data_IF_520942004636
#
_entry.id   IF_520942004636
#
_cell.length_a   1.000
_cell.length_b   1.000
_cell.length_c   1.000
_cell.angle_alpha   90.00
_cell.angle_beta   90.00
_cell.angle_gamma   90.00
#
_symmetry.space_group_name_H-M   'P 1'
#
loop_
_entity.id
_entity.type
_entity.pdbx_description
1 polymer ?
#
# COMPACT_ATOMS: atom_id res chain seq x y z
N UNK A 1 -22.58 -1.10 29.92
CA UNK A 1 -22.36 -1.72 28.61
C UNK A 1 -22.43 -0.49 27.43
N UNK A 2 -20.60 -0.72 27.03
CA UNK A 2 -20.71 0.59 26.57
C UNK A 2 -20.83 -0.15 24.80
N UNK A 3 -21.71 0.22 24.24
CA UNK A 3 -21.94 -0.27 22.62
C UNK A 3 -20.93 0.85 21.75
N UNK A 4 -19.95 0.42 21.44
CA UNK A 4 -18.66 0.98 20.49
C UNK A 4 -19.61 0.82 19.34
N UNK A 5 -20.13 1.58 18.74
CA UNK A 5 -20.64 1.79 17.31
C UNK A 5 -19.18 1.91 16.27
N UNK A 6 -18.76 1.01 15.84
CA UNK A 6 -17.70 0.71 15.34
C UNK A 6 -18.36 1.25 14.26
N UNK A 7 -18.29 2.20 13.14
CA UNK A 7 -18.91 2.95 11.83
C UNK A 7 -17.52 2.05 11.06
N UNK A 8 -17.92 0.98 10.12
CA UNK A 8 -17.39 0.27 9.22
C UNK A 8 -17.35 1.08 7.89
N UNK A 9 -15.81 1.60 8.44
CA UNK A 9 -15.01 2.13 7.06
C UNK A 9 -15.54 1.28 5.81
N UNK A 10 -16.28 1.93 5.32
CA UNK A 10 -16.46 0.81 3.60
C UNK A 10 -15.61 2.03 2.91
N UNK A 11 -14.37 1.37 2.51
CA UNK A 11 -13.55 1.66 1.42
C UNK A 11 -14.09 1.25 -0.10
N UNK A 12 -14.93 1.48 -1.19
CA UNK A 12 -14.58 1.27 -2.52
C UNK A 12 -13.38 1.06 -2.99
N UNK A 13 -13.05 -0.41 -3.57
CA UNK A 13 -11.99 -1.11 -3.86
C UNK A 13 -11.92 -1.81 -5.46
N UNK A 14 -11.35 -1.15 -6.33
CA UNK A 14 -11.85 -1.63 -8.04
C UNK A 14 -10.27 -1.87 -8.07
N UNK A 15 -9.93 -3.23 -8.97
CA UNK A 15 -8.82 -3.46 -9.20
C UNK A 15 -9.58 -4.39 -10.47
N UNK A 16 -8.85 -3.82 -11.20
CA UNK A 16 -8.81 -4.13 -13.21
C UNK A 16 -7.62 -5.93 -13.36
N UNK A 17 -6.73 -6.18 -12.14
CA UNK A 17 -6.05 -7.71 -12.42
C UNK A 17 -6.90 -8.54 -11.68
N UNK A 18 -7.01 -9.89 -12.61
CA UNK A 18 -6.95 -11.10 -12.09
C UNK A 18 -5.70 -11.38 -11.35
N UNK A 19 -6.30 -11.59 -10.10
CA UNK A 19 -4.95 -11.67 -9.26
C UNK A 19 -4.75 -13.34 -8.75
N UNK A 20 -5.77 -13.85 -9.14
CA UNK A 20 -5.86 -15.54 -8.41
C UNK A 20 -5.02 -16.57 -8.94
N UNK A 21 -3.98 -16.04 -9.88
CA UNK A 21 -2.90 -17.31 -10.48
C UNK A 21 -1.55 -16.80 -10.16
N UNK A 22 -1.52 -15.52 -9.51
CA UNK A 22 -0.18 -15.02 -8.96
C UNK A 22 -0.25 -14.67 -7.31
N UNK A 23 0.29 -15.56 -6.49
CA UNK A 23 0.70 -15.07 -5.26
C UNK A 23 0.98 -13.53 -4.89
N UNK A 24 2.28 -13.07 -5.49
CA UNK A 24 2.52 -11.44 -5.67
C UNK A 24 1.47 -10.83 -6.00
N UNK A 25 0.45 -10.83 -6.73
CA UNK A 25 -0.66 -9.95 -6.91
C UNK A 25 -1.23 -9.46 -6.41
N UNK A 26 -1.88 -10.92 -5.90
CA UNK A 26 -2.88 -10.87 -4.45
C UNK A 26 -2.12 -9.96 -3.33
N UNK A 27 -1.13 -10.39 -3.49
CA UNK A 27 0.15 -9.73 -2.02
C UNK A 27 -0.36 -8.33 -2.26
N UNK A 28 0.24 -8.03 -3.08
CA UNK A 28 0.36 -5.95 -3.75
C UNK A 28 -0.86 -5.69 -3.73
N UNK A 29 -2.28 -6.17 -4.28
CA UNK A 29 -3.61 -5.76 -3.92
C UNK A 29 -3.50 -5.75 -2.57
N UNK A 30 -3.84 -6.35 -1.61
CA UNK A 30 -3.56 -6.17 -0.38
C UNK A 30 -3.17 -5.46 0.45
N UNK A 31 -1.85 -5.35 0.06
CA UNK A 31 -1.15 -4.40 0.43
C UNK A 31 -1.33 -3.09 0.25
N UNK A 32 -1.72 -2.69 -1.31
CA UNK A 32 -2.51 -1.25 -1.34
C UNK A 32 -3.65 -0.86 -0.60
N UNK A 33 -4.57 -1.64 -0.67
CA UNK A 33 -5.87 -1.92 0.27
C UNK A 33 -5.55 -1.52 1.66
N UNK A 34 -4.92 -1.87 2.10
CA UNK A 34 -4.60 -1.95 3.59
C UNK A 34 -3.81 -0.65 3.88
N UNK A 35 -3.28 0.24 2.39
CA UNK A 35 -2.14 1.54 2.74
C UNK A 35 -3.34 2.21 2.58
N UNK A 36 -4.20 1.67 1.70
CA UNK A 36 -5.67 2.85 1.75
C UNK A 36 -6.53 2.93 3.09
N UNK A 37 -6.54 1.97 3.75
CA UNK A 37 -7.51 1.57 5.14
C UNK A 37 -6.31 2.39 6.44
N UNK A 38 -5.45 2.66 6.23
CA UNK A 38 -4.52 2.89 7.43
C UNK A 38 -4.58 2.24 8.26
N UNK A 39 -4.38 0.63 7.22
CA UNK A 39 -3.93 -0.54 8.64
C UNK A 39 -3.02 -0.94 8.78
N UNK A 40 -2.29 -0.38 9.94
CA UNK A 40 -0.79 -0.36 10.06
C UNK A 40 -0.04 -1.64 10.25
N UNK A 41 -0.72 -2.47 10.88
CA UNK A 41 -0.46 -4.21 11.26
C UNK A 41 -0.52 -4.70 10.36
N UNK A 42 -1.36 -4.69 9.52
CA UNK A 42 -1.35 -5.54 8.57
C UNK A 42 -0.40 -4.72 7.26
N UNK A 43 -0.68 -3.30 6.98
CA UNK A 43 1.18 -3.10 6.00
C UNK A 43 2.22 -3.57 6.48
N UNK A 44 2.37 -3.59 8.13
CA UNK A 44 3.80 -4.04 8.73
C UNK A 44 3.78 -5.35 8.17
N UNK A 45 2.83 -6.18 8.50
CA UNK A 45 2.63 -7.90 8.56
C UNK A 45 3.41 -8.20 6.16
N UNK A 46 3.41 -7.66 5.57
CA UNK A 46 3.74 -7.32 4.27
C UNK A 46 5.38 -7.29 3.93
N UNK A 47 6.24 -6.47 5.29
CA UNK A 47 7.73 -5.37 5.12
C UNK A 47 8.70 -6.57 6.01
N UNK A 48 9.49 -7.14 4.96
CA UNK A 48 10.58 -7.31 5.72
C UNK A 48 11.25 -6.45 6.96
N UNK A 49 11.90 -7.01 7.88
CA UNK A 49 12.43 -6.01 9.01
C UNK A 49 13.23 -5.02 8.84
N UNK A 50 14.35 -5.37 7.09
CA UNK A 50 15.31 -4.17 6.84
C UNK A 50 14.85 -3.59 5.60
N UNK A 51 13.42 -3.40 5.48
CA UNK A 51 12.61 -2.56 4.93
C UNK A 51 13.07 -1.36 4.21
N UNK A 52 13.66 -0.80 2.75
CA UNK A 52 13.66 0.74 2.96
C UNK A 52 12.65 0.98 1.89
N UNK A 53 12.14 2.17 2.39
CA UNK A 53 11.07 2.75 1.55
C UNK A 53 11.34 4.00 1.33
N UNK A 54 11.38 4.49 -0.20
CA UNK A 54 12.09 5.48 -0.90
C UNK A 54 10.86 6.45 -1.23
N UNK A 55 9.95 7.27 -0.81
CA UNK A 55 9.23 8.59 -1.24
C UNK A 55 9.97 9.56 -2.11
N UNK A 56 9.60 9.37 -3.57
CA UNK A 56 10.52 10.09 -4.09
C UNK A 56 10.36 11.38 -4.23
N UNK A 57 11.38 12.16 -4.19
CA UNK A 57 11.12 13.50 -4.13
C UNK A 57 10.55 14.14 -2.21
N UNK A 58 10.87 13.49 -1.63
CA UNK A 58 10.51 13.26 -0.72
C UNK A 58 11.95 13.35 0.81
N UNK A 59 11.71 12.05 1.02
CA UNK A 59 12.57 11.28 1.98
C UNK A 59 12.76 9.29 1.79
N UNK A 60 13.86 8.88 2.60
CA UNK A 60 13.90 7.35 2.84
C UNK A 60 14.22 7.37 4.09
N UNK A 61 13.28 6.23 4.22
CA UNK A 61 12.93 5.34 5.75
C UNK A 61 13.67 4.17 5.63
N UNK A 62 14.23 3.93 6.67
CA UNK A 62 15.00 2.47 6.82
C UNK A 62 14.33 1.91 8.08
N UNK A 63 14.52 0.52 7.94
CA UNK A 63 13.78 -0.22 8.85
C UNK A 63 12.27 -0.32 9.55
N UNK A 64 11.79 -1.39 9.80
CA UNK A 64 10.72 -1.60 10.09
C UNK A 64 10.08 -0.58 11.57
N UNK A 65 10.47 -0.18 12.00
CA UNK A 65 10.25 0.65 13.01
C UNK A 65 10.31 1.80 12.69
N UNK A 66 10.99 2.52 11.97
CA UNK A 66 10.78 4.13 11.50
C UNK A 66 9.50 3.71 10.19
N UNK A 67 9.17 2.85 9.53
CA UNK A 67 8.53 2.75 8.76
C UNK A 67 6.84 2.68 9.36
N UNK A 68 6.68 2.26 10.72
CA UNK A 68 6.03 1.91 11.52
C UNK A 68 5.37 3.15 12.27
N UNK A 69 6.26 4.01 12.80
CA UNK A 69 6.49 5.61 12.69
C UNK A 69 5.16 6.19 11.88
N UNK A 70 5.97 6.39 10.52
CA UNK A 70 5.72 6.95 9.41
C UNK A 70 4.35 6.65 9.35
N UNK A 71 3.70 5.53 9.10
CA UNK A 71 2.41 4.82 8.96
C UNK A 71 1.38 5.47 10.15
N UNK A 72 1.99 5.60 11.45
CA UNK A 72 1.14 6.26 12.43
C UNK A 72 0.81 7.02 12.15
N UNK A 73 1.61 7.95 11.78
CA UNK A 73 1.43 9.60 11.87
C UNK A 73 1.17 9.75 10.29
N UNK A 74 0.77 8.96 9.19
CA UNK A 74 0.31 9.35 8.34
C UNK A 74 -1.50 8.60 8.38
N UNK A 75 -2.05 7.89 9.30
CA UNK A 75 -3.35 6.91 9.96
C UNK A 75 -4.62 7.88 9.33
N UNK A 76 -4.20 8.86 9.88
CA UNK A 76 -5.73 10.06 9.53
C UNK A 76 -5.89 10.22 8.27
N UNK A 77 -5.19 9.94 7.26
CA UNK A 77 -5.47 9.77 5.67
C UNK A 77 -5.73 8.28 5.36
N UNK A 78 -7.12 8.11 5.70
CA UNK A 78 -7.76 7.39 5.05
C UNK A 78 -8.15 7.51 3.36
N UNK A 79 -8.20 6.33 2.62
CA UNK A 79 -9.37 6.59 1.15
C UNK A 79 -10.42 6.16 1.96
N UNK A 80 -11.09 7.01 0.49
CA UNK A 80 -12.89 6.62 0.47
C UNK A 80 -12.77 5.55 -0.65
N UNK A 81 -11.93 5.44 -1.73
CA UNK A 81 -11.94 4.66 -2.83
C UNK A 81 -10.72 4.44 -3.38
N UNK A 82 -10.19 2.96 -3.57
CA UNK A 82 -8.83 2.50 -4.30
C UNK A 82 -9.40 2.36 -5.62
N UNK A 83 -8.23 2.59 -7.03
CA UNK A 83 -8.75 2.29 -8.05
C UNK A 83 -7.00 1.42 -8.17
N UNK A 84 -6.61 0.25 -8.42
CA UNK A 84 -5.76 -0.49 -8.97
C UNK A 84 -5.44 -0.86 -10.49
N UNK A 85 -5.10 -0.10 -11.28
CA UNK A 85 -5.14 -0.20 -12.83
C UNK A 85 -4.32 -1.11 -13.23
N UNK A 86 -2.70 -1.25 -12.75
CA UNK A 86 -1.97 -2.84 -13.07
C UNK A 86 -1.32 -3.14 -12.02
N UNK A 87 -1.00 -4.70 -11.77
CA UNK A 87 -0.20 -5.23 -11.21
C UNK A 87 1.00 -5.97 -11.89
N UNK A 88 1.84 -5.39 -11.89
CA UNK A 88 3.45 -6.36 -12.78
C UNK A 88 4.05 -6.73 -11.63
N UNK A 89 4.29 -8.30 -12.44
CA UNK A 89 5.47 -9.04 -11.47
C UNK A 89 6.29 -9.94 -12.28
N UNK A 90 7.80 -9.53 -11.95
CA UNK A 90 8.95 -10.47 -12.52
C UNK A 90 9.89 -10.71 -11.13
N UNK A 91 9.53 -12.04 -11.35
CA UNK A 91 10.98 -12.75 -10.29
C UNK A 91 10.64 -11.87 -9.14
N UNK A 92 11.46 -11.16 -8.54
CA UNK A 92 11.72 -10.50 -7.55
C UNK A 92 11.07 -9.15 -7.22
N UNK A 93 11.26 -8.20 -8.66
CA UNK A 93 10.43 -7.20 -9.00
C UNK A 93 8.83 -7.23 -9.65
N UNK A 94 8.27 -6.31 -8.43
CA UNK A 94 7.07 -5.54 -9.00
C UNK A 94 6.70 -4.29 -9.02
N UNK A 95 5.62 -4.29 -9.73
CA UNK A 95 4.99 -2.64 -9.84
C UNK A 95 3.48 -2.51 -9.65
N UNK A 96 2.94 -1.71 -9.05
CA UNK A 96 1.42 -1.22 -8.86
C UNK A 96 1.50 -0.30 -9.05
N UNK A 97 0.24 0.64 -9.69
CA UNK A 97 -0.39 1.92 -10.17
C UNK A 97 -1.51 2.31 -9.86
N UNK A 98 -2.21 3.15 -9.69
CA UNK A 98 -3.64 3.64 -9.63
C UNK A 98 -3.90 4.79 -9.10
N UNK A 99 -5.00 5.01 -8.16
CA UNK A 99 -5.74 6.42 -7.69
C UNK A 99 -5.82 5.50 -6.25
N UNK A 100 -5.42 7.13 -5.38
CA UNK A 100 -6.44 6.76 -3.89
C UNK A 100 -7.83 8.08 -4.29
N UNK A 101 -8.85 8.51 -3.88
CA UNK A 101 -9.24 9.11 -3.32
C UNK A 101 -9.75 9.39 -1.85
N UNK A 102 -9.57 10.50 -1.08
CA UNK A 102 -9.48 10.78 0.39
C UNK A 102 -10.46 10.52 0.71
N UNK A 103 -10.85 10.68 1.88
CA UNK A 103 -11.56 11.15 3.09
C UNK A 103 -12.14 12.76 2.60
N UNK A 104 -10.74 13.44 2.53
CA UNK A 104 -10.56 15.05 2.50
C UNK A 104 -11.14 15.21 1.45
N UNK A 105 -11.69 14.58 0.16
CA UNK A 105 -12.01 14.77 -1.19
C UNK A 105 -10.56 14.75 -2.09
N UNK A 106 -9.54 15.04 -1.71
CA UNK A 106 -8.22 14.86 -2.10
C UNK A 106 -8.28 13.56 -3.23
N UNK A 107 -7.44 13.67 -4.37
CA UNK A 107 -7.12 12.50 -5.11
C UNK A 107 -5.83 12.34 -5.54
N UNK A 108 -4.98 11.45 -5.15
CA UNK A 108 -3.75 11.15 -5.64
C UNK A 108 -3.60 10.18 -6.45
N UNK A 109 -2.82 10.03 -7.64
CA UNK A 109 -2.04 9.14 -8.38
C UNK A 109 -0.91 8.67 -7.92
N UNK A 110 -0.85 6.83 -8.08
CA UNK A 110 0.41 6.76 -7.46
C UNK A 110 0.98 5.44 -8.67
N UNK A 111 2.71 5.20 -8.18
CA UNK A 111 3.30 4.24 -8.60
C UNK A 111 3.95 4.10 -7.82
N UNK A 112 4.35 2.62 -7.98
CA UNK A 112 5.26 2.16 -6.76
C UNK A 112 5.68 1.15 -7.53
N UNK A 113 7.41 1.23 -7.06
CA UNK A 113 7.88 -0.15 -7.64
C UNK A 113 8.31 -0.65 -6.40
N UNK A 114 8.09 -2.33 -6.22
CA UNK A 114 8.38 -2.98 -5.07
C UNK A 114 9.74 -3.80 -5.35
N UNK A 115 10.04 -4.90 -4.26
CA UNK A 115 11.81 -5.89 -4.16
C UNK A 115 11.29 -6.53 -3.34
N UNK A 116 11.27 -7.78 -3.58
CA UNK A 116 10.76 -9.10 -2.50
C UNK A 116 11.74 -9.20 -2.05
N UNK A 117 12.55 -9.90 -0.88
CA UNK A 117 13.39 -10.34 -0.34
C UNK A 117 14.03 -11.78 -1.09
N UNK A 118 12.63 -12.40 -1.86
CA UNK A 118 12.98 -13.67 -2.08
C UNK A 118 11.91 -13.53 -3.09
N UNK A 119 12.34 -15.75 -4.06
CA UNK A 119 11.45 -15.74 -4.86
C UNK A 119 10.00 -16.75 -3.91
N UNK A 120 9.39 -16.87 -3.04
CA UNK A 120 8.45 -17.50 -2.32
C UNK A 120 7.44 -16.68 -2.78
N UNK A 121 5.99 -17.59 -2.81
CA UNK A 121 4.98 -16.83 -2.81
C UNK A 121 4.50 -16.31 -1.10
N UNK A 122 5.12 -16.51 -0.19
CA UNK A 122 5.71 -15.15 1.20
C UNK A 122 6.27 -14.60 1.38
N UNK A 123 7.32 -14.04 0.43
CA UNK A 123 8.14 -13.31 -0.08
C UNK A 123 7.90 -11.82 0.77
N UNK A 124 8.68 -11.35 1.31
CA UNK A 124 8.35 -9.89 2.14
C UNK A 124 8.80 -8.81 1.34
N UNK A 125 8.28 -7.70 1.35
CA UNK A 125 9.12 -6.36 0.37
C UNK A 125 9.71 -5.47 1.58
N UNK A 126 11.50 -5.83 0.54
CA UNK A 126 12.28 -5.30 1.42
C UNK A 126 12.39 -4.04 0.78
N UNK A 127 12.51 -3.57 -0.56
CA UNK A 127 12.67 -2.23 -0.97
C UNK A 127 10.93 -2.11 -1.54
N UNK A 128 10.62 -0.31 -1.49
CA UNK A 128 9.46 0.16 -2.00
C UNK A 128 10.11 1.44 -2.33
N UNK A 129 10.06 1.92 -3.61
CA UNK A 129 9.75 3.53 -4.34
C UNK A 129 8.31 3.73 -4.69
N UNK A 130 8.05 4.82 -4.11
CA UNK A 130 6.82 5.42 -3.69
C UNK A 130 6.79 6.70 -4.79
N UNK A 131 6.02 6.80 -6.04
CA UNK A 131 5.82 7.93 -6.77
C UNK A 131 3.98 8.30 -6.52
N UNK A 132 4.22 9.05 -6.00
CA UNK A 132 2.76 9.96 -5.84
C UNK A 132 2.24 11.34 -6.09
N UNK A 133 1.65 11.79 -7.05
CA UNK A 133 1.49 12.96 -7.39
C UNK A 133 -0.42 13.55 -6.79
N UNK A 134 -1.16 14.36 -6.79
CA UNK A 134 -2.02 15.06 -6.56
C UNK A 134 -2.53 15.00 -7.77
N UNK A 135 -4.21 14.69 -7.77
CA UNK A 135 -4.87 15.00 -8.98
C UNK A 135 -5.56 16.10 -8.81
N UNK A 136 -5.64 16.87 -9.97
CA UNK A 136 -6.86 17.88 -10.16
C UNK A 136 -7.87 17.48 -10.44
N UNK A 137 -8.69 18.27 -10.07
CA UNK A 137 -10.03 18.44 -9.89
C UNK A 137 -11.18 17.47 -11.02
#
# INVERSE_FOLDING_TARGET
MLTLNLKTFNMKITCRENCDNAPKKLLLKEFNISFGKGDVQRILSYLAVNIVWEMVGDKVIKGKDEVEKELEAMKEYTATEINIDHIITHGKIAACNGNYKMGSGSSYGFCDVYEFDNHSKTAKIRRMTSYGIALKP
#
